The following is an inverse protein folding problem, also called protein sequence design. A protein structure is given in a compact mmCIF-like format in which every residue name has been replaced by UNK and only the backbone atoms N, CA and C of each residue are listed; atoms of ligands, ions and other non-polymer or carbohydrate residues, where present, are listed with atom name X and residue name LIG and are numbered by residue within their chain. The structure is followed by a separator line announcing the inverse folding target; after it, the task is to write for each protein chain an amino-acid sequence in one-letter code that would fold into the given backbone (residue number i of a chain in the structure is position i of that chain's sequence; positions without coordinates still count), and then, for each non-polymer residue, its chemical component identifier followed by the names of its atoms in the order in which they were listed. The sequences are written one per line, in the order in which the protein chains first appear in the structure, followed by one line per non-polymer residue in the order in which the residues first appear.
data_IF_859164644655
#
_entry.id   IF_859164644655
#
_cell.length_a   1.000
_cell.length_b   1.000
_cell.length_c   1.000
_cell.angle_alpha   90.00
_cell.angle_beta   90.00
_cell.angle_gamma   90.00
#
_symmetry.space_group_name_H-M   'P 1'
#
loop_
_entity.id
_entity.type
_entity.pdbx_description
1 polymer ?
#
# COMPACT_ATOMS: atom_id res chain seq x y z
N UNK A 1 -7.61 25.86 11.97
CA UNK A 1 -6.75 25.11 12.33
C UNK A 1 -7.82 23.20 11.92
N UNK A 2 -6.91 23.11 10.93
CA UNK A 2 -8.59 22.08 10.12
C UNK A 2 -8.17 20.56 10.63
N UNK A 3 -8.79 20.04 11.39
CA UNK A 3 -8.66 18.59 11.72
C UNK A 3 -9.30 17.85 11.00
N UNK A 4 -8.43 16.30 10.82
CA UNK A 4 -8.86 15.31 10.13
C UNK A 4 -9.50 14.90 8.37
N UNK A 5 -8.96 14.42 7.79
CA UNK A 5 -8.67 13.26 7.65
C UNK A 5 -7.74 12.54 8.24
N UNK A 6 -8.17 11.03 9.27
CA UNK A 6 -7.28 9.66 9.73
C UNK A 6 -7.50 9.06 9.15
N UNK A 7 -7.73 9.18 8.02
CA UNK A 7 -8.27 7.78 6.57
C UNK A 7 -7.58 8.53 5.50
N UNK A 8 -6.96 7.76 5.19
CA UNK A 8 -6.51 7.51 3.68
C UNK A 8 -7.36 6.36 2.75
N UNK A 9 -7.29 6.61 1.63
CA UNK A 9 -7.87 5.68 0.38
C UNK A 9 -6.45 5.04 -0.20
N UNK A 10 -6.78 3.82 -0.14
CA UNK A 10 -5.95 2.50 -0.67
C UNK A 10 -6.53 1.50 -1.66
N UNK A 11 -6.24 1.65 -2.95
CA UNK A 11 -6.83 0.45 -3.67
C UNK A 11 -5.87 -0.95 -3.65
N UNK A 12 -6.40 -1.66 -3.90
CA UNK A 12 -6.03 -3.16 -3.99
C UNK A 12 -4.36 -3.17 -4.70
N UNK A 13 -4.65 -2.53 -6.12
CA UNK A 13 -3.06 -1.87 -6.55
C UNK A 13 -2.06 -1.49 -6.73
N UNK A 14 -2.34 -0.69 -5.46
CA UNK A 14 -1.24 -0.03 -4.69
C UNK A 14 -0.81 -0.59 -3.36
N UNK A 15 -1.51 -1.44 -3.36
CA UNK A 15 -0.94 -2.65 -2.53
C UNK A 15 -0.18 -3.46 -2.84
N UNK A 16 -0.66 -4.17 -4.00
CA UNK A 16 0.20 -4.95 -4.82
C UNK A 16 1.59 -4.22 -4.89
N UNK A 17 1.24 -2.96 -5.34
CA UNK A 17 2.78 -1.73 -5.73
C UNK A 17 3.49 -2.33 -4.65
N UNK A 18 3.16 -1.69 -3.30
CA UNK A 18 3.48 -1.40 -2.17
C UNK A 18 4.53 -2.88 -2.16
N UNK A 19 4.01 -3.99 -2.17
CA UNK A 19 4.51 -5.32 -1.65
C UNK A 19 5.51 -5.70 -2.18
N UNK A 20 5.36 -6.03 -4.09
CA UNK A 20 6.60 -5.55 -4.78
C UNK A 20 7.71 -4.69 -4.58
N UNK A 21 7.26 -3.84 -4.30
CA UNK A 21 8.38 -2.41 -3.82
C UNK A 21 9.19 -3.27 -3.02
N UNK A 22 8.64 -3.72 -1.58
CA UNK A 22 8.91 -4.26 -0.59
C UNK A 22 9.90 -5.27 -0.19
N UNK A 23 9.45 -6.32 -1.45
CA UNK A 23 9.59 -7.97 -1.21
C UNK A 23 10.38 -8.38 -2.55
N UNK A 24 10.34 -7.38 -3.64
CA UNK A 24 10.86 -8.03 -5.08
C UNK A 24 9.77 -8.99 -5.71
N UNK A 25 8.34 -9.28 -4.87
CA UNK A 25 7.64 -10.36 -5.72
C UNK A 25 6.22 -9.45 -5.89
N UNK A 26 5.49 -10.22 -6.93
CA UNK A 26 4.01 -9.56 -7.08
C UNK A 26 3.61 -10.88 -6.18
N UNK A 27 2.10 -10.01 -5.79
CA UNK A 27 1.05 -10.77 -4.89
C UNK A 27 0.12 -10.80 -5.69
N UNK A 28 -0.93 -12.18 -5.72
CA UNK A 28 -2.36 -12.08 -6.70
C UNK A 28 -3.74 -10.74 -5.66
N UNK A 29 -4.36 -10.05 -5.90
CA UNK A 29 -5.69 -9.27 -5.62
C UNK A 29 -5.72 -10.21 -3.95
N UNK A 30 -6.28 -11.50 -3.87
CA UNK A 30 -6.48 -12.42 -2.93
C UNK A 30 -5.77 -12.06 -1.71
N UNK A 31 -4.44 -12.06 -2.00
CA UNK A 31 -3.58 -12.09 -0.90
C UNK A 31 -3.38 -10.68 -0.24
N UNK A 32 -3.62 -9.92 -1.20
CA UNK A 32 -3.72 -8.32 -1.04
C UNK A 32 -4.65 -7.38 -0.16
N UNK A 33 -5.71 -8.21 -0.09
CA UNK A 33 -7.09 -8.50 0.13
C UNK A 33 -7.00 -8.91 1.70
N UNK A 34 -6.20 -9.75 2.01
CA UNK A 34 -5.93 -10.18 2.84
C UNK A 34 -4.84 -9.33 3.94
N UNK A 35 -4.06 -8.83 3.46
CA UNK A 35 -3.21 -7.46 4.30
C UNK A 35 -3.95 -6.47 4.58
N UNK A 36 -5.46 -6.59 3.73
CA UNK A 36 -6.19 -5.31 4.04
C UNK A 36 -7.10 -5.01 5.07
N UNK A 37 -7.28 -6.42 4.90
CA UNK A 37 -8.14 -7.24 6.04
C UNK A 37 -7.76 -7.31 7.29
N UNK A 38 -6.24 -7.41 7.68
CA UNK A 38 -5.61 -6.93 9.43
C UNK A 38 -5.75 -5.46 9.99
N UNK A 39 -6.04 -4.58 9.17
CA UNK A 39 -6.28 -3.27 9.51
C UNK A 39 -7.76 -2.77 9.69
N UNK A 40 -8.67 -3.56 9.66
CA UNK A 40 -9.82 -3.29 9.82
C UNK A 40 -10.58 -2.08 8.60
N UNK A 41 -9.93 -2.63 7.57
CA UNK A 41 -10.42 -1.68 6.50
C UNK A 41 -11.56 -1.77 6.09
N UNK A 42 -12.64 -0.52 5.40
CA UNK A 42 -13.39 0.04 5.00
C UNK A 42 -13.53 -0.02 4.08
N UNK A 43 -14.33 -0.88 2.77
CA UNK A 43 -14.57 -1.11 1.30
C UNK A 43 -15.57 -0.10 1.28
N UNK A 44 -15.12 0.43 0.35
CA UNK A 44 -16.01 2.22 0.13
C UNK A 44 -16.52 1.51 -1.25
N UNK A 45 -17.78 1.15 -1.92
CA UNK A 45 -17.67 0.50 -3.26
C UNK A 45 -17.62 1.38 -4.19
N UNK A 46 -17.07 0.20 -5.03
CA UNK A 46 -16.68 0.46 -6.66
C UNK A 46 -17.25 -1.01 -7.03
N UNK A 47 -17.89 -0.88 -8.60
CA UNK A 47 -18.44 -1.71 -9.20
C UNK A 47 -17.71 -2.68 -9.77
N UNK A 48 -16.33 -1.96 -10.15
CA UNK A 48 -14.84 -3.35 -10.42
C UNK A 48 -14.10 -3.58 -9.02
N UNK A 49 -13.86 -5.08 -8.84
CA UNK A 49 -12.93 -5.37 -7.40
C UNK A 49 -11.81 -4.61 -7.14
N UNK A 50 -10.92 -4.40 -8.12
CA UNK A 50 -9.51 -3.91 -8.59
C UNK A 50 -9.71 -2.14 -8.01
N UNK A 51 -11.21 -1.14 -8.93
CA UNK A 51 -10.55 -0.46 -8.38
C UNK A 51 -11.62 0.70 -7.23
N UNK A 52 -12.49 -0.80 -6.43
CA UNK A 52 -12.63 -0.69 -4.84
C UNK A 52 -11.58 0.16 -4.03
N UNK A 53 -12.14 1.34 -3.41
CA UNK A 53 -11.05 2.07 -2.20
C UNK A 53 -11.56 1.08 -1.16
N UNK A 54 -10.31 0.83 -0.44
CA UNK A 54 -10.13 0.65 1.00
C UNK A 54 -9.69 1.73 1.66
N UNK A 55 -10.44 2.19 2.76
CA UNK A 55 -10.19 3.24 3.58
C UNK A 55 -9.48 2.61 5.03
N UNK A 56 -8.33 3.06 5.35
CA UNK A 56 -7.47 2.42 6.02
C UNK A 56 -7.34 4.14 6.70
N UNK A 57 -7.26 3.75 8.41
CA UNK A 57 -7.22 4.17 9.77
C UNK A 57 -5.66 4.77 9.78
N UNK A 58 -5.39 5.84 10.50
CA UNK A 58 -4.28 6.61 11.13
C UNK A 58 -3.60 6.79 9.29
N UNK A 59 -4.52 7.23 8.58
CA UNK A 59 -3.39 7.61 7.34
C UNK A 59 -2.68 6.89 6.61
N UNK A 60 -2.69 5.13 6.77
CA UNK A 60 -2.09 4.50 6.10
C UNK A 60 -0.67 4.18 6.89
N UNK A 61 -0.59 4.68 8.50
CA UNK A 61 0.97 4.40 9.22
C UNK A 61 0.46 2.70 9.60
N UNK A 62 -0.44 2.42 9.54
CA UNK A 62 -0.70 1.03 10.39
C UNK A 62 0.40 -0.08 9.30
N UNK A 63 -0.06 0.13 7.83
CA UNK A 63 0.22 -0.29 7.04
C UNK A 63 1.77 -0.24 6.66
N UNK A 64 2.08 1.09 7.02
CA UNK A 64 3.95 1.60 6.48
C UNK A 64 4.46 0.81 8.27
N UNK A 65 3.96 0.58 8.98
CA UNK A 65 4.54 -0.11 10.09
C UNK A 65 4.63 -1.67 9.93
N UNK A 66 3.59 -2.16 9.45
CA UNK A 66 3.48 -3.42 9.26
C UNK A 66 4.49 -3.95 8.08
N UNK A 67 5.19 -3.37 6.81
CA UNK A 67 5.96 -3.27 6.34
C UNK A 67 7.54 -2.96 6.53
N UNK A 68 7.59 -1.83 7.23
CA UNK A 68 9.08 -1.57 8.24
C UNK A 68 9.09 -2.76 9.25
N UNK A 69 8.22 -3.31 9.60
CA UNK A 69 8.40 -4.15 10.61
C UNK A 69 9.22 -5.69 10.21
N UNK A 70 8.67 -6.00 9.27
CA UNK A 70 9.03 -6.86 8.12
C UNK A 70 10.31 -6.98 7.46
N UNK A 71 10.17 -5.76 6.99
CA UNK A 71 11.50 -5.22 5.86
C UNK A 71 12.08 -4.32 6.63
N UNK A 72 12.94 -4.14 7.80
CA UNK A 72 13.39 -2.98 8.40
C UNK A 72 14.72 -2.62 7.58
N UNK A 73 15.55 -3.57 6.82
CA UNK A 73 16.85 -3.25 6.41
C UNK A 73 16.58 -2.27 5.24
N UNK A 74 15.19 -2.67 4.48
CA UNK A 74 15.22 -1.91 3.11
C UNK A 74 14.51 -0.37 3.18
N UNK A 75 14.15 0.15 4.46
CA UNK A 75 13.21 1.15 4.96
C UNK A 75 14.44 2.01 5.50
N UNK A 76 15.66 1.35 6.27
CA UNK A 76 16.55 2.40 6.12
C UNK A 76 17.20 2.43 4.73
N UNK A 77 17.89 1.35 4.34
CA UNK A 77 18.97 1.60 3.12
C UNK A 77 17.43 3.05 2.13
N UNK A 78 16.57 3.01 2.01
CA UNK A 78 15.74 3.81 1.32
C UNK A 78 15.39 5.24 1.47
N UNK A 79 15.71 4.67 3.19
CA UNK A 79 15.45 5.92 3.57
C UNK A 79 13.80 6.25 3.84
N UNK A 80 13.08 5.16 4.32
CA UNK A 80 11.58 5.67 3.94
C UNK A 80 11.14 5.91 5.92
N UNK A 81 10.49 7.30 5.62
CA UNK A 81 9.86 7.90 7.00
C UNK A 81 8.86 7.63 7.48
N UNK A 82 7.58 7.77 5.97
CA UNK A 82 6.40 8.17 6.09
C UNK A 82 5.75 7.11 4.97
N UNK A 83 4.23 6.59 5.13
CA UNK A 83 3.52 6.11 4.13
C UNK A 83 3.15 6.33 2.43
N UNK A 84 3.64 7.69 3.17
CA UNK A 84 3.65 8.47 1.49
C UNK A 84 4.59 8.64 0.59
N UNK A 85 5.51 8.39 1.44
CA UNK A 85 7.14 8.02 0.75
C UNK A 85 7.30 7.21 0.05
N UNK A 86 6.52 5.51 0.84
CA UNK A 86 6.50 4.08 0.72
C UNK A 86 5.63 4.41 -0.69
N UNK A 87 4.39 4.72 -0.79
CA UNK A 87 3.83 4.79 -1.76
C UNK A 87 4.10 5.22 -3.21
N UNK A 88 4.65 6.56 -2.86
CA UNK A 88 5.37 7.18 -3.74
C UNK A 88 6.38 6.71 -4.89
N UNK A 89 7.13 5.78 -4.02
CA UNK A 89 8.23 5.13 -4.45
C UNK A 89 7.99 3.74 -4.84
N UNK A 90 6.90 3.09 -4.41
CA UNK A 90 6.48 1.77 -4.76
C UNK A 90 5.88 1.98 -6.52
N UNK A 91 4.93 3.12 -6.25
CA UNK A 91 4.38 3.91 -8.10
C UNK A 91 5.07 3.86 -8.53
N UNK A 92 6.22 4.16 -8.36
CA UNK A 92 7.65 4.73 -9.19
C UNK A 92 8.22 3.24 -9.46
N UNK A 93 8.44 2.28 -8.63
CA UNK A 93 8.80 1.53 -8.82
C UNK A 93 8.16 0.28 -10.06
N UNK A 94 6.74 0.49 -9.74
CA UNK A 94 6.35 -0.07 -10.59
C UNK A 94 5.60 0.03 -12.24
N UNK A 95 5.82 1.59 -12.07
CA UNK A 95 5.98 1.78 -13.52
C UNK A 95 7.17 1.43 -14.52
N UNK A 96 8.46 1.86 -13.41
CA UNK A 96 9.68 2.01 -14.11
C UNK A 96 9.76 0.19 -14.39
N UNK A 97 9.33 -0.23 -13.47
CA UNK A 97 9.53 -2.36 -13.48
C UNK A 97 8.86 -3.20 -13.79
N UNK A 98 7.13 -2.63 -13.68
CA UNK A 98 6.14 -3.78 -14.43
C UNK A 98 5.47 -3.39 -15.28
N UNK A 99 5.48 -1.89 -16.09
CA UNK A 99 5.60 -1.54 -16.97
C UNK A 99 5.60 -3.12 -18.61
N UNK A 100 6.55 -4.12 -18.25
CA UNK A 100 7.17 -5.27 -18.72
C UNK A 100 5.66 -6.07 -19.16
N UNK A 101 4.68 -6.12 -17.94
CA UNK A 101 3.92 -6.77 -18.37
C UNK A 101 2.30 -6.87 -18.03
N UNK A 102 2.22 -5.43 -18.44
CA UNK A 102 0.63 -5.32 -18.40
C UNK A 102 -0.07 -5.20 -20.00
#
# INVERSE_FOLDING_TARGET
MGVNSYYTYITIKEVIFIHAYVTGEEIPSSQALQILGQFNSEEISGTIRETRRYRIRKNGEELFQYYRQKHPKLFEKQRLYTYEELKHRAVYYCSSHLMIHM
#
